data_IF_266054838111
#
_entry.id   IF_266054838111
#
_cell.length_a   1.000
_cell.length_b   1.000
_cell.length_c   1.000
_cell.angle_alpha   90.00
_cell.angle_beta   90.00
_cell.angle_gamma   90.00
#
_symmetry.space_group_name_H-M   'P 1'
#
loop_
_entity.id
_entity.type
_entity.pdbx_description
1 polymer ?
#
# COMPACT_ATOMS: atom_id res chain seq x y z
N UNK A 1 -19.28 -7.33 17.23
CA UNK A 1 -18.56 -7.92 16.03
C UNK A 1 -17.62 -6.85 15.12
N UNK A 2 -16.72 -7.11 15.65
CA UNK A 2 -15.72 -5.72 14.72
C UNK A 2 -15.80 -6.90 13.41
N UNK A 3 -15.51 -8.27 13.14
CA UNK A 3 -15.38 -8.69 11.77
C UNK A 3 -16.46 -8.41 10.92
N UNK A 4 -17.74 -9.31 11.00
CA UNK A 4 -18.86 -8.99 10.69
C UNK A 4 -19.18 -6.94 10.36
N UNK A 5 -18.54 -5.93 11.41
CA UNK A 5 -18.88 -5.00 10.94
C UNK A 5 -18.12 -4.37 9.78
N UNK A 6 -17.18 -4.61 9.65
CA UNK A 6 -16.28 -3.66 8.87
C UNK A 6 -16.63 -4.81 7.38
N UNK A 7 -16.44 -5.38 7.18
CA UNK A 7 -16.38 -6.56 6.46
C UNK A 7 -18.29 -6.00 5.65
N UNK A 8 -19.06 -5.95 6.45
CA UNK A 8 -20.44 -5.10 6.13
C UNK A 8 -20.07 -3.47 5.43
N UNK A 9 -19.13 -2.65 6.30
CA UNK A 9 -19.08 -1.83 5.90
C UNK A 9 -18.52 -1.87 4.35
N UNK A 10 -17.14 -2.59 3.91
CA UNK A 10 -16.99 -2.78 2.90
C UNK A 10 -18.05 -3.09 1.71
N UNK A 11 -18.77 -3.96 2.14
CA UNK A 11 -19.67 -4.22 1.44
C UNK A 11 -20.44 -2.87 1.06
N UNK A 12 -21.19 -2.33 2.23
CA UNK A 12 -21.69 -1.11 1.71
C UNK A 12 -21.15 -0.11 0.86
N UNK A 13 -19.71 0.33 0.72
CA UNK A 13 -19.05 0.97 -0.06
C UNK A 13 -19.16 0.42 -1.17
N UNK A 14 -18.99 -0.79 -1.48
CA UNK A 14 -19.23 -1.24 -2.67
C UNK A 14 -20.59 -1.24 -3.38
N UNK A 15 -21.35 -1.33 -2.51
CA UNK A 15 -22.77 -1.06 -3.55
C UNK A 15 -23.06 0.08 -3.91
N UNK A 16 -22.79 0.87 -2.84
CA UNK A 16 -22.57 2.89 -2.73
C UNK A 16 -21.85 3.08 -4.69
N UNK A 17 -20.49 2.41 -4.49
CA UNK A 17 -19.95 2.58 -5.98
C UNK A 17 -20.53 1.94 -6.84
N UNK A 18 -20.94 1.06 -7.13
CA UNK A 18 -21.88 0.25 -8.11
C UNK A 18 -23.05 0.90 -8.56
N UNK A 19 -24.30 1.41 -7.38
CA UNK A 19 -25.30 2.11 -7.79
C UNK A 19 -25.25 3.90 -7.46
N UNK A 20 -24.10 4.36 -7.57
CA UNK A 20 -23.55 5.60 -7.27
C UNK A 20 -24.68 6.66 -7.98
N UNK A 21 -25.34 6.27 -9.30
CA UNK A 21 -25.86 7.38 -9.80
C UNK A 21 -27.38 6.67 -9.31
N UNK A 22 -27.66 5.78 -8.70
CA UNK A 22 -29.29 5.54 -8.26
C UNK A 22 -29.24 6.31 -7.09
N UNK A 23 -28.32 6.47 -6.05
CA UNK A 23 -28.52 6.98 -4.85
C UNK A 23 -29.40 8.24 -4.22
N UNK A 24 -29.33 9.01 -5.62
CA UNK A 24 -30.23 9.88 -5.14
C UNK A 24 -31.62 10.27 -5.43
N UNK A 25 -32.49 8.65 -5.27
CA UNK A 25 -33.45 7.81 -5.32
C UNK A 25 -33.64 7.92 -3.93
N UNK A 26 -32.46 7.63 -3.56
CA UNK A 26 -32.85 7.14 -2.07
C UNK A 26 -32.27 8.03 -0.63
N UNK A 27 -32.54 9.23 -0.75
CA UNK A 27 -32.85 10.06 0.12
C UNK A 27 -32.09 9.87 1.84
N UNK A 28 -33.06 9.09 2.14
CA UNK A 28 -33.26 8.32 3.27
C UNK A 28 -32.16 7.41 4.14
N UNK A 29 -31.43 7.02 2.86
CA UNK A 29 -30.34 6.00 3.12
C UNK A 29 -29.01 7.16 3.62
N UNK A 30 -29.36 8.05 2.27
CA UNK A 30 -28.04 8.86 2.15
C UNK A 30 -28.25 9.48 3.76
N UNK A 31 -29.13 9.91 4.20
CA UNK A 31 -29.34 10.82 5.83
C UNK A 31 -28.99 9.83 6.30
N UNK A 32 -29.08 8.33 6.88
CA UNK A 32 -28.88 7.35 7.29
C UNK A 32 -27.31 7.03 7.57
N UNK A 33 -26.57 7.27 6.32
CA UNK A 33 -24.90 7.64 6.38
C UNK A 33 -24.94 9.02 7.14
N UNK A 34 -24.74 10.23 6.86
CA UNK A 34 -24.92 11.09 8.08
C UNK A 34 -25.17 10.96 9.14
N UNK A 35 -26.28 10.56 9.48
CA UNK A 35 -26.21 10.15 11.30
C UNK A 35 -24.91 9.08 11.77
N UNK A 36 -24.80 8.22 10.83
CA UNK A 36 -23.71 7.40 11.08
C UNK A 36 -22.15 8.20 11.12
N UNK A 37 -22.33 9.42 10.31
CA UNK A 37 -20.76 10.16 10.60
C UNK A 37 -20.74 10.71 11.74
N UNK A 38 -21.91 11.08 12.60
CA UNK A 38 -21.52 11.89 14.23
C UNK A 38 -20.57 10.74 15.08
N UNK A 39 -20.54 9.34 14.49
CA UNK A 39 -20.16 8.16 15.49
C UNK A 39 -18.50 8.15 14.97
N UNK A 40 -17.62 8.64 15.93
CA UNK A 40 -16.39 8.56 15.79
C UNK A 40 -15.63 7.93 14.86
N UNK A 41 -15.83 6.61 14.88
CA UNK A 41 -14.77 4.90 13.96
C UNK A 41 -15.63 5.29 12.73
N UNK A 42 -16.80 5.64 12.45
CA UNK A 42 -17.00 5.90 11.46
C UNK A 42 -16.57 6.28 9.93
N UNK A 43 -16.20 7.80 10.06
CA UNK A 43 -15.33 8.35 9.44
C UNK A 43 -13.88 7.91 9.16
N UNK A 44 -13.62 7.26 10.32
CA UNK A 44 -11.87 6.91 9.96
C UNK A 44 -12.11 5.31 9.15
N UNK A 45 -12.64 4.72 9.32
CA UNK A 45 -12.86 3.46 9.30
C UNK A 45 -13.53 3.60 7.50
N UNK A 46 -14.31 4.57 7.30
CA UNK A 46 -14.68 4.45 5.52
C UNK A 46 -13.55 5.43 4.70
N UNK A 47 -12.87 6.50 5.58
CA UNK A 47 -11.67 6.63 5.22
C UNK A 47 -10.70 5.75 4.77
N UNK A 48 -9.87 4.71 5.92
CA UNK A 48 -9.01 3.78 6.11
C UNK A 48 -9.43 2.90 5.19
N UNK A 49 -10.58 2.14 4.57
CA UNK A 49 -11.40 1.74 3.78
C UNK A 49 -10.91 1.66 2.17
N UNK A 50 -11.08 3.74 1.83
CA UNK A 50 -11.14 3.83 0.65
C UNK A 50 -9.53 4.04 0.48
N UNK A 51 -8.86 4.35 1.25
CA UNK A 51 -7.62 4.32 0.88
C UNK A 51 -6.74 2.69 0.71
N UNK A 52 -7.11 1.64 1.41
CA UNK A 52 -7.25 0.30 0.91
C UNK A 52 -7.54 -0.32 -0.23
N UNK A 53 -8.49 0.53 -0.80
CA UNK A 53 -8.99 0.17 -1.81
C UNK A 53 -8.45 0.69 -3.17
N UNK A 54 -7.75 1.60 -3.04
CA UNK A 54 -6.95 2.17 -3.73
C UNK A 54 -5.22 1.27 -3.89
N UNK A 55 -5.12 1.31 -2.82
CA UNK A 55 -3.51 0.33 -2.71
C UNK A 55 -4.05 -0.88 -3.40
N UNK A 56 -4.94 -1.56 -3.01
CA UNK A 56 -5.41 -2.93 -4.13
C UNK A 56 -5.40 -2.45 -5.52
N UNK A 57 -5.62 -1.18 -5.95
CA UNK A 57 -5.30 -1.08 -7.32
C UNK A 57 -3.78 -1.33 -8.04
N UNK A 58 -3.14 -1.27 -7.15
CA UNK A 58 -1.82 -1.16 -7.28
C UNK A 58 -1.21 -2.79 -7.29
N UNK A 59 -2.01 -3.77 -6.89
CA UNK A 59 -1.59 -4.93 -6.60
C UNK A 59 -0.26 -5.78 -7.83
N UNK A 60 -1.23 -5.14 -8.77
CA UNK A 60 -0.33 -5.87 -9.81
C UNK A 60 1.06 -5.20 -10.19
N UNK A 61 1.20 -4.14 -10.18
CA UNK A 61 2.28 -3.74 -10.33
C UNK A 61 3.29 -4.04 -8.81
N UNK A 62 2.52 -4.32 -7.54
CA UNK A 62 3.40 -4.63 -6.42
C UNK A 62 3.94 -6.54 -6.36
N UNK A 63 2.88 -7.25 -7.28
CA UNK A 63 3.05 -8.60 -7.65
C UNK A 63 4.24 -8.64 -8.71
N UNK A 64 4.01 -8.32 -9.66
CA UNK A 64 5.13 -7.84 -10.72
C UNK A 64 6.29 -7.68 -10.29
N UNK A 65 6.63 -6.59 -9.24
CA UNK A 65 8.12 -5.98 -8.78
C UNK A 65 8.58 -7.26 -7.95
N UNK A 66 7.58 -8.16 -7.09
CA UNK A 66 7.42 -9.22 -6.02
C UNK A 66 8.30 -10.30 -6.67
N UNK A 67 7.49 -10.31 -8.04
CA UNK A 67 8.35 -11.75 -8.81
C UNK A 67 9.13 -11.51 -9.62
N UNK A 68 10.00 -10.21 -10.18
CA UNK A 68 10.82 -9.93 -10.71
C UNK A 68 11.69 -9.22 -10.69
N UNK A 69 11.86 -8.67 -9.38
CA UNK A 69 13.47 -8.52 -8.29
C UNK A 69 13.47 -8.75 -7.08
N UNK A 70 12.27 -8.93 -6.19
CA UNK A 70 12.14 -9.21 -4.49
C UNK A 70 12.43 -10.91 -4.34
N UNK A 71 11.57 -11.54 -5.15
CA UNK A 71 11.52 -13.09 -4.52
C UNK A 71 12.95 -14.02 -5.44
N UNK A 72 13.24 -13.45 -6.73
CA UNK A 72 14.55 -13.91 -7.37
C UNK A 72 15.91 -13.68 -6.62
N UNK A 73 15.81 -12.53 -6.05
CA UNK A 73 16.81 -12.00 -4.82
C UNK A 73 16.80 -12.41 -3.90
N UNK A 74 15.80 -13.12 -3.17
CA UNK A 74 15.77 -13.86 -1.66
C UNK A 74 15.98 -15.20 -2.48
N UNK A 75 16.26 -15.94 -3.66
CA UNK A 75 16.30 -17.35 -4.00
C UNK A 75 17.51 -17.15 -4.15
N UNK A 76 18.22 -16.09 -4.43
CA UNK A 76 19.53 -16.38 -4.92
C UNK A 76 20.24 -16.69 -3.56
N UNK A 77 19.58 -16.02 -2.78
CA UNK A 77 20.84 -15.76 -1.47
C UNK A 77 20.45 -16.71 0.23
N UNK A 78 19.12 -17.53 -0.39
CA UNK A 78 18.96 -18.27 0.53
C UNK A 78 19.76 -19.68 0.73
N UNK A 79 20.89 -19.83 -0.25
CA UNK A 79 22.05 -20.94 -0.39
C UNK A 79 23.35 -20.46 0.61
N UNK A 80 23.17 -18.65 0.42
CA UNK A 80 24.47 -18.13 1.39
C UNK A 80 23.85 -18.63 3.02
N UNK A 81 22.58 -17.98 3.22
CA UNK A 81 21.83 -17.70 4.50
C UNK A 81 21.97 -19.40 4.90
N UNK A 82 21.35 -20.49 4.43
CA UNK A 82 21.73 -21.67 4.70
C UNK A 82 22.64 -21.98 4.94
N UNK A 83 23.96 -21.55 4.51
CA UNK A 83 25.40 -21.87 5.03
C UNK A 83 25.52 -21.43 6.24
N UNK A 84 25.38 -19.72 6.02
CA UNK A 84 25.48 -18.96 7.04
C UNK A 84 24.56 -19.37 8.62
N UNK A 85 23.79 -20.36 8.79
CA UNK A 85 22.73 -21.22 9.56
C UNK A 85 23.77 -22.58 9.98
N UNK A 86 24.52 -23.04 9.17
CA UNK A 86 24.74 -24.40 9.69
C UNK A 86 26.24 -24.27 10.29
N UNK A 87 26.60 -22.36 10.84
CA UNK A 87 27.68 -22.46 11.11
C UNK A 87 27.67 -21.81 12.79
N UNK A 88 26.28 -22.36 13.27
CA UNK A 88 25.80 -21.81 14.55
C UNK A 88 25.76 -23.31 15.02
N UNK A 89 26.49 -23.97 15.50
CA UNK A 89 26.74 -24.95 17.00
C UNK A 89 26.48 -24.49 17.80
N UNK A 90 25.23 -24.49 18.65
CA UNK A 90 25.34 -24.63 19.86
C UNK A 90 26.39 -24.43 20.97
N UNK A 91 26.75 -22.77 21.44
CA UNK A 91 27.66 -22.46 22.65
C UNK A 91 26.96 -21.00 22.93
N UNK A 92 26.09 -21.47 24.14
CA UNK A 92 25.97 -20.68 24.82
C UNK A 92 26.46 -20.06 25.63
N UNK A 93 27.52 -19.03 25.29
CA UNK A 93 28.05 -17.93 26.18
C UNK A 93 27.23 -16.84 25.01
N UNK A 94 27.08 -15.75 26.22
CA UNK A 94 26.52 -14.56 26.46
C UNK A 94 27.91 -13.68 25.76
N UNK A 95 28.45 -13.71 24.73
CA UNK A 95 29.58 -12.73 23.77
C UNK A 95 29.19 -12.06 22.59
N UNK A 96 28.02 -11.44 22.32
CA UNK A 96 27.84 -10.82 20.90
C UNK A 96 29.08 -10.60 20.31
N UNK A 97 29.97 -11.63 19.52
CA UNK A 97 30.65 -11.39 18.47
C UNK A 97 30.07 -11.85 17.19
N UNK A 98 29.31 -10.62 16.80
CA UNK A 98 28.92 -10.76 15.13
C UNK A 98 29.72 -10.79 14.45
N UNK A 99 30.53 -11.63 13.73
CA UNK A 99 31.38 -10.50 12.61
C UNK A 99 30.72 -9.87 11.94
N UNK A 100 31.59 -8.96 11.42
CA UNK A 100 31.27 -7.57 10.80
C UNK A 100 31.72 -7.82 9.47
N UNK A 101 32.00 -8.71 9.34
CA UNK A 101 32.30 -9.01 7.46
C UNK A 101 30.54 -10.02 6.84
N UNK A 102 29.77 -10.30 7.63
CA UNK A 102 28.57 -10.97 7.55
C UNK A 102 27.39 -10.26 7.61
N UNK A 103 27.64 -8.77 8.46
CA UNK A 103 26.94 -7.85 8.23
C UNK A 103 27.21 -7.46 6.95
N UNK A 104 28.30 -6.91 6.79
CA UNK A 104 28.76 -6.12 5.28
C UNK A 104 28.12 -6.97 4.17
N UNK A 105 28.11 -7.97 4.09
CA UNK A 105 28.27 -9.34 3.14
C UNK A 105 26.31 -9.29 2.70
N UNK A 106 25.97 -9.06 3.98
CA UNK A 106 23.95 -8.74 3.93
C UNK A 106 23.75 -7.71 3.14
N UNK A 107 24.12 -6.49 3.30
CA UNK A 107 24.29 -5.09 3.17
C UNK A 107 24.23 -4.88 1.78
N UNK A 108 25.71 -5.56 1.12
CA UNK A 108 26.24 -5.87 -0.23
C UNK A 108 25.31 -6.25 -1.21
N UNK A 109 24.74 -7.28 -0.45
CA UNK A 109 23.84 -8.05 -1.71
C UNK A 109 22.61 -7.46 -1.93
N UNK A 110 22.06 -6.33 -1.28
CA UNK A 110 20.84 -5.68 -1.34
C UNK A 110 19.69 -6.39 -1.23
N UNK A 111 19.88 -7.35 -0.43
CA UNK A 111 18.68 -8.15 -0.09
C UNK A 111 18.00 -7.68 1.08
N UNK A 112 18.81 -6.75 2.11
CA UNK A 112 18.33 -6.48 3.11
C UNK A 112 17.66 -4.38 2.84
N UNK A 113 17.80 -4.01 1.96
CA UNK A 113 16.95 -3.22 1.20
C UNK A 113 15.22 -3.64 0.91
N UNK A 114 15.69 -4.94 0.06
CA UNK A 114 14.38 -5.29 -0.87
C UNK A 114 13.55 -6.39 0.65
N UNK A 115 13.75 -6.53 1.79
CA UNK A 115 13.27 -7.15 2.60
C UNK A 115 12.72 -6.04 3.05
N UNK A 116 13.33 -4.72 3.64
CA UNK A 116 12.73 -3.62 4.20
C UNK A 116 11.59 -2.72 3.28
N UNK A 117 11.71 -3.15 1.88
CA UNK A 117 10.99 -2.63 0.99
C UNK A 117 9.30 -3.26 1.45
N UNK A 118 9.62 -4.17 1.02
CA UNK A 118 8.48 -5.75 1.32
C UNK A 118 7.93 -5.49 2.41
N UNK A 119 8.59 -5.33 3.87
CA UNK A 119 7.74 -4.97 5.15
C UNK A 119 7.16 -3.90 4.95
N UNK A 120 7.92 -2.31 4.48
CA UNK A 120 7.26 -1.14 4.17
C UNK A 120 6.00 -1.59 3.31
N UNK A 121 5.63 -1.82 2.17
CA UNK A 121 4.48 -2.35 1.24
C UNK A 121 3.27 -3.36 2.32
N UNK A 122 4.29 -4.51 3.21
CA UNK A 122 3.07 -4.73 3.52
C UNK A 122 2.63 -4.21 5.15
N UNK A 123 3.18 -3.23 5.58
CA UNK A 123 2.97 -2.06 6.15
C UNK A 123 1.93 -1.21 6.43
N UNK A 124 2.03 -0.51 4.90
CA UNK A 124 1.00 -0.24 4.33
C UNK A 124 0.11 -0.63 3.85
N UNK A 125 -0.40 -1.89 4.10
CA UNK A 125 -1.96 -2.66 3.51
C UNK A 125 -1.65 -3.42 2.38
N UNK A 126 -0.73 -3.24 1.41
CA UNK A 126 -0.32 -4.35 0.59
C UNK A 126 -0.26 -5.22 0.50
N UNK A 127 -0.87 -6.09 -0.81
CA UNK A 127 -1.04 -7.49 -1.17
C UNK A 127 0.54 -8.29 -1.59
N UNK A 128 1.28 -8.35 -0.81
CA UNK A 128 2.82 -8.78 -1.21
C UNK A 128 2.43 -10.57 -1.49
N UNK A 129 1.24 -10.85 -1.18
CA UNK A 129 1.15 -12.13 -1.26
C UNK A 129 0.93 -13.00 -2.14
N UNK A 130 -0.07 -12.50 -2.86
CA UNK A 130 -0.21 -12.53 -4.12
C UNK A 130 -0.58 -13.67 -5.04
N UNK A 131 1.10 -13.42 -5.62
CA UNK A 131 1.42 -14.93 -6.42
C UNK A 131 1.82 -15.80 -5.69
N UNK A 132 2.46 -15.87 -4.51
CA UNK A 132 2.27 -16.91 -3.48
C UNK A 132 1.45 -17.37 -3.76
N UNK A 133 0.27 -16.93 -3.09
CA UNK A 133 -1.02 -18.15 -3.11
C UNK A 133 -2.02 -18.04 -4.36
N UNK A 134 -1.39 -17.63 -5.71
CA UNK A 134 -2.90 -17.44 -6.78
C UNK A 134 -2.42 -18.83 -7.46
N UNK A 135 -1.32 -19.87 -7.22
CA UNK A 135 -1.85 -21.45 -7.87
C UNK A 135 -2.10 -22.22 -7.02
N UNK A 136 -2.86 -22.19 -5.88
CA UNK A 136 -3.21 -22.80 -4.64
C UNK A 136 -4.55 -22.20 -4.57
N UNK A 137 -4.86 -21.37 -5.43
CA UNK A 137 -6.89 -20.82 -5.34
C UNK A 137 -7.53 -22.21 -6.40
N UNK A 138 -6.68 -22.91 -7.15
CA UNK A 138 -7.16 -23.73 -8.05
C UNK A 138 -7.83 -24.98 -7.98
N UNK A 139 -7.90 -25.03 -6.30
CA UNK A 139 -8.35 -26.12 -5.19
C UNK A 139 -9.47 -25.77 -5.59
N UNK A 140 -10.21 -27.18 -5.28
CA UNK A 140 -11.97 -27.43 -5.54
C UNK A 140 -12.79 -26.40 -4.35
N UNK A 141 -12.38 -26.20 -3.15
CA UNK A 141 -12.91 -25.36 -1.88
C UNK A 141 -13.58 -23.80 -2.94
N UNK A 142 -12.53 -23.63 -4.01
CA UNK A 142 -12.48 -22.05 -4.67
C UNK A 142 -13.69 -22.07 -5.95
N UNK A 143 -14.04 -22.92 -6.33
CA UNK A 143 -14.96 -23.09 -6.76
C UNK A 143 -16.32 -22.15 -6.76
N UNK A 144 -16.67 -22.23 -5.59
CA UNK A 144 -17.59 -22.05 -5.37
C UNK A 144 -17.44 -20.22 -4.55
N UNK A 145 -18.39 -19.62 -4.90
CA UNK A 145 -18.19 -18.07 -4.74
C UNK A 145 -18.05 -17.76 -3.27
N UNK A 146 -19.21 -18.49 -2.44
CA UNK A 146 -19.30 -17.52 -1.07
C UNK A 146 -17.52 -17.65 -0.28
N UNK A 147 -17.25 -19.81 -0.41
CA UNK A 147 -16.14 -19.77 0.24
C UNK A 147 -14.35 -18.97 -0.40
N UNK A 148 -14.61 -17.78 -0.73
CA UNK A 148 -13.64 -16.91 -0.88
C UNK A 148 -13.69 -15.75 0.00
N UNK A 149 -15.42 -15.80 0.46
CA UNK A 149 -15.24 -14.86 1.22
C UNK A 149 -15.67 -15.29 3.02
N UNK A 150 -15.11 -16.43 3.27
CA UNK A 150 -15.47 -16.94 4.57
C UNK A 150 -14.53 -16.50 5.50
N UNK A 151 -14.61 -15.93 6.85
CA UNK A 151 -13.71 -15.63 7.61
C UNK A 151 -13.29 -17.23 7.55
N UNK A 152 -11.77 -17.29 7.76
CA UNK A 152 -11.17 -18.34 8.33
C UNK A 152 -11.79 -18.99 9.84
N UNK A 153 -12.07 -20.44 9.83
CA UNK A 153 -12.83 -21.31 10.68
C UNK A 153 -12.46 -22.20 10.66
N UNK A 154 -12.13 -23.18 11.73
CA UNK A 154 -12.29 -24.47 11.73
C UNK A 154 -13.57 -25.38 12.33
N UNK A 155 -14.21 -24.64 11.83
CA UNK A 155 -15.35 -25.02 12.20
C UNK A 155 -16.19 -25.14 11.21
N UNK A 156 -15.58 -24.73 9.98
CA UNK A 156 -16.27 -24.75 8.44
C UNK A 156 -16.10 -26.58 8.25
N UNK A 157 -17.49 -26.76 7.29
CA UNK A 157 -17.86 -28.06 7.11
C UNK A 157 -16.45 -29.12 6.34
N UNK A 158 -15.69 -27.88 5.13
CA UNK A 158 -14.73 -28.89 5.05
C UNK A 158 -12.84 -28.76 5.76
N UNK A 159 -12.74 -27.98 6.00
CA UNK A 159 -11.76 -27.78 7.36
C UNK A 159 -12.13 -29.24 8.18
N UNK A 160 -13.32 -29.12 9.18
CA UNK A 160 -14.04 -30.18 9.53
C UNK A 160 -13.75 -32.23 8.99
N UNK A 161 -14.07 -31.71 8.07
CA UNK A 161 -14.09 -32.72 6.79
C UNK A 161 -12.12 -33.84 7.33
N UNK A 162 -11.55 -32.65 6.55
CA UNK A 162 -9.73 -32.95 6.83
C UNK A 162 -9.68 -32.73 8.11
N UNK A 163 -9.81 -32.51 8.87
CA UNK A 163 -9.36 -32.70 9.96
C UNK A 163 -9.84 -33.85 11.13
N UNK A 164 -10.89 -34.81 10.63
CA UNK A 164 -11.46 -36.17 11.13
C UNK A 164 -10.43 -36.94 10.32
N UNK A 165 -9.97 -36.85 8.87
CA UNK A 165 -9.36 -37.59 8.53
C UNK A 165 -8.24 -38.30 9.01
N UNK A 166 -7.28 -37.48 9.93
CA UNK A 166 -5.71 -37.44 9.94
C UNK A 166 -5.76 -37.69 11.28
N UNK A 167 -6.50 -37.47 12.33
CA UNK A 167 -6.31 -37.62 13.73
C UNK A 167 -6.18 -36.55 14.50
N UNK A 168 -6.53 -36.20 15.96
CA UNK A 168 -6.39 -34.81 16.37
C UNK A 168 -4.96 -34.73 16.45
N UNK A 169 -3.93 -34.71 16.01
CA UNK A 169 -2.95 -33.70 16.62
C UNK A 169 -3.09 -32.12 16.28
N UNK A 170 -2.76 -31.85 17.13
CA UNK A 170 -2.75 -30.38 17.74
C UNK A 170 -1.16 -29.85 16.80
N UNK A 171 -1.56 -29.39 15.62
CA UNK A 171 -0.31 -28.26 14.93
C UNK A 171 -0.14 -26.99 15.55
N UNK A 172 0.27 -26.97 16.38
CA UNK A 172 0.67 -25.64 17.23
C UNK A 172 1.25 -23.74 15.99
N UNK A 173 2.44 -24.89 15.34
CA UNK A 173 2.55 -23.68 14.36
C UNK A 173 1.90 -23.10 13.56
N UNK A 174 0.74 -24.85 12.62
CA UNK A 174 -0.19 -23.91 11.63
C UNK A 174 -1.58 -23.12 12.48
N UNK A 175 -1.59 -23.37 13.74
CA UNK A 175 -2.72 -22.35 14.11
C UNK A 175 -1.76 -21.09 14.45
N UNK A 176 -0.82 -20.92 15.05
CA UNK A 176 -0.04 -19.54 15.11
C UNK A 176 -0.10 -18.92 13.10
N UNK A 177 0.03 -19.84 12.15
CA UNK A 177 -0.10 -19.12 11.07
C UNK A 177 -0.95 -19.05 10.53
N UNK A 178 -1.76 -19.31 10.97
CA UNK A 178 -3.87 -19.48 10.60
C UNK A 178 -4.27 -18.28 11.29
N UNK A 179 -3.45 -17.74 12.76
CA UNK A 179 -4.26 -16.72 13.59
C UNK A 179 -3.85 -15.67 13.00
N UNK A 180 -2.34 -15.48 12.29
CA UNK A 180 -1.53 -14.27 11.79
C UNK A 180 -2.80 -13.19 10.81
N UNK A 181 -2.51 -11.68 11.30
CA UNK A 181 -2.83 -11.02 10.65
C UNK A 181 -2.70 -10.96 9.38
N UNK A 182 -1.33 -11.25 8.43
CA UNK A 182 -0.85 -11.09 7.29
C UNK A 182 -1.47 -11.77 6.59
N UNK A 183 -2.06 -12.77 6.66
CA UNK A 183 -3.13 -13.22 5.41
C UNK A 183 -4.39 -13.38 5.03
N UNK A 184 -4.73 -13.08 3.99
CA UNK A 184 -6.23 -12.85 4.27
C UNK A 184 -6.67 -14.19 4.30
N UNK A 185 -7.98 -14.56 4.39
CA UNK A 185 -8.85 -15.47 4.81
C UNK A 185 -8.70 -16.59 3.92
N UNK A 186 -8.68 -15.86 2.74
CA UNK A 186 -8.60 -17.35 1.28
C UNK A 186 -7.56 -17.82 1.36
N UNK A 187 -6.46 -17.24 1.16
CA UNK A 187 -5.34 -18.08 1.83
C UNK A 187 -4.87 -18.86 2.65
N UNK A 188 -5.65 -18.55 4.47
CA UNK A 188 -5.22 -19.22 5.52
C UNK A 188 -6.02 -20.61 4.70
N UNK A 189 -7.52 -20.49 4.03
CA UNK A 189 -7.63 -21.51 3.69
C UNK A 189 -7.09 -22.69 2.16
N UNK A 190 -6.69 -21.18 1.46
CA UNK A 190 -5.49 -22.28 0.46
C UNK A 190 -4.51 -22.89 1.18
N UNK A 191 -4.03 -22.20 2.13
CA UNK A 191 -2.35 -22.64 3.02
C UNK A 191 -3.01 -24.22 3.78
N UNK A 192 -4.15 -23.99 4.44
CA UNK A 192 -4.15 -24.85 4.96
C UNK A 192 -4.99 -26.43 4.21
N UNK A 193 -5.40 -26.47 3.36
CA UNK A 193 -5.45 -27.38 2.23
C UNK A 193 -4.40 -28.18 1.73
N UNK A 194 -3.78 -26.90 1.42
CA UNK A 194 -2.22 -27.48 0.42
C UNK A 194 -0.93 -28.27 1.53
N UNK A 195 -1.49 -27.53 2.81
CA UNK A 195 -0.20 -28.21 3.74
C UNK A 195 -0.93 -29.75 3.93
N UNK A 196 -2.36 -29.78 4.29
CA UNK A 196 -2.93 -31.14 4.39
C UNK A 196 -2.49 -32.36 3.29
N UNK A 197 -2.31 -31.68 2.51
CA UNK A 197 -2.12 -33.14 1.19
C UNK A 197 -0.61 -33.24 0.92
N UNK A 198 0.27 -32.82 1.60
CA UNK A 198 1.92 -33.06 1.52
C UNK A 198 1.85 -33.92 2.59
N UNK A 199 3.13 -34.78 2.09
CA UNK A 199 3.71 -36.09 3.72
C UNK A 199 4.15 -35.08 4.28
N UNK A 200 3.85 -36.00 5.73
CA UNK A 200 3.88 -35.17 6.87
C UNK A 200 5.55 -34.68 7.24
N UNK A 201 6.43 -35.33 6.53
CA UNK A 201 7.38 -34.31 6.61
C UNK A 201 7.45 -33.28 5.51
N UNK A 202 7.11 -33.39 4.57
CA UNK A 202 7.28 -31.84 3.76
C UNK A 202 6.34 -30.77 4.49
N UNK A 203 5.32 -31.23 4.86
CA UNK A 203 4.55 -30.22 5.90
C UNK A 203 5.35 -29.80 7.17
N UNK A 204 6.27 -30.44 7.75
CA UNK A 204 6.59 -29.86 8.55
C UNK A 204 8.32 -28.72 8.56
N UNK A 205 8.54 -29.38 7.23
CA UNK A 205 9.68 -28.32 6.40
C UNK A 205 8.94 -27.34 6.11
N UNK A 206 7.53 -27.04 5.42
CA UNK A 206 7.13 -26.15 4.78
C UNK A 206 6.54 -25.00 6.03
N UNK A 207 5.80 -25.86 7.35
CA UNK A 207 5.78 -25.18 8.31
C UNK A 207 6.91 -24.45 9.14
N UNK A 208 7.86 -25.15 9.23
CA UNK A 208 9.17 -23.94 9.99
C UNK A 208 9.67 -23.10 9.55
N UNK A 209 9.56 -23.50 7.74
CA UNK A 209 10.28 -22.01 6.37
C UNK A 209 9.54 -20.67 6.98
N UNK A 210 7.49 -21.55 6.81
CA UNK A 210 7.12 -20.35 7.04
C UNK A 210 6.50 -19.79 8.09
N UNK A 211 7.16 -20.25 9.48
CA UNK A 211 7.08 -19.96 10.91
C UNK A 211 8.20 -19.24 11.51
N UNK A 212 9.47 -19.21 11.00
CA UNK A 212 10.20 -18.93 11.14
C UNK A 212 10.72 -17.44 10.17
N UNK A 213 10.08 -17.59 9.10
CA UNK A 213 9.72 -16.20 8.55
C UNK A 213 8.64 -15.20 9.25
N UNK A 214 7.83 -15.96 10.24
CA UNK A 214 6.91 -14.75 10.96
C UNK A 214 7.46 -14.51 12.62
N UNK A 215 8.46 -15.49 12.81
CA UNK A 215 8.60 -15.84 14.23
C UNK A 215 9.52 -14.62 14.26
N UNK A 216 10.00 -14.58 13.43
CA UNK A 216 11.92 -13.33 13.26
C UNK A 216 10.80 -12.00 13.36
N UNK A 217 9.55 -12.02 12.80
CA UNK A 217 8.97 -10.63 13.03
C UNK A 217 8.25 -10.32 14.04
N UNK A 218 7.93 -11.30 14.95
CA UNK A 218 7.08 -11.52 15.85
C UNK A 218 7.52 -11.83 17.34
N UNK A 219 9.11 -12.33 17.33
CA UNK A 219 9.81 -12.52 18.17
C UNK A 219 9.99 -11.60 19.19
N UNK A 220 9.87 -10.52 19.42
CA UNK A 220 10.40 -9.29 19.95
C UNK A 220 9.49 -8.84 20.29
N UNK A 221 8.30 -9.12 20.82
CA UNK A 221 6.99 -8.76 21.62
C UNK A 221 5.72 -9.06 21.77
N UNK A 222 5.20 -10.56 20.96
CA UNK A 222 3.83 -10.45 21.02
C UNK A 222 3.72 -11.79 21.67
N UNK A 223 2.62 -11.80 22.93
CA UNK A 223 1.83 -12.85 23.41
C UNK A 223 0.94 -13.47 22.10
N UNK A 224 0.22 -14.36 22.38
CA UNK A 224 -0.80 -14.42 21.36
C UNK A 224 -2.34 -13.71 21.81
N UNK A 225 -2.15 -13.59 22.59
CA UNK A 225 -3.12 -12.25 22.47
C UNK A 225 -2.81 -11.19 22.36
N UNK A 226 -1.62 -10.24 21.92
CA UNK A 226 -1.22 -9.39 20.99
C UNK A 226 -2.02 -9.72 19.54
N UNK A 227 -1.33 -10.81 19.10
CA UNK A 227 -1.64 -11.19 17.66
C UNK A 227 -3.75 -11.62 17.53
N UNK A 228 -3.80 -11.69 18.69
CA UNK A 228 -5.67 -11.65 18.60
C UNK A 228 -6.00 -10.14 18.40
N UNK A 229 -5.91 -9.69 19.50
CA UNK A 229 -5.60 -7.60 19.13
C UNK A 229 -5.27 -7.42 17.85
N UNK A 230 -4.23 -7.71 17.01
CA UNK A 230 -4.20 -7.00 16.10
C UNK A 230 -5.21 -7.91 14.77
N UNK A 231 -5.49 -9.09 14.77
CA UNK A 231 -6.45 -9.26 14.16
C UNK A 231 -8.04 -9.34 14.06
N UNK A 232 -7.81 -8.73 15.26
CA UNK A 232 -9.35 -7.99 15.46
C UNK A 232 -9.21 -6.91 15.21
N UNK A 233 -8.41 -5.80 14.79
CA UNK A 233 -8.63 -4.39 14.36
C UNK A 233 -9.19 -4.35 13.26
N UNK A 234 -10.11 -3.29 13.31
CA UNK A 234 -10.60 -2.99 12.56
C UNK A 234 -9.74 -2.64 10.81
N UNK A 235 -8.44 -2.08 11.18
CA UNK A 235 -7.88 -1.88 9.95
C UNK A 235 -7.35 -3.05 8.84
N UNK A 236 -7.31 -4.39 10.05
CA UNK A 236 -6.43 -5.47 9.43
C UNK A 236 -7.85 -6.05 9.05
N UNK A 237 -8.96 -6.39 9.66
CA UNK A 237 -10.20 -7.13 8.85
C UNK A 237 -10.72 -6.47 7.45
N UNK A 238 -10.55 -5.23 7.47
CA UNK A 238 -11.11 -4.40 6.45
C UNK A 238 -10.37 -4.95 5.11
N UNK A 239 -8.71 -4.97 5.60
CA UNK A 239 -7.79 -5.43 4.29
C UNK A 239 -7.95 -6.86 3.97
N UNK A 240 -8.23 -7.53 4.93
CA UNK A 240 -7.72 -9.06 4.16
C UNK A 240 -9.21 -9.33 3.72
N UNK A 241 -10.21 -8.49 4.16
CA UNK A 241 -11.38 -8.77 2.88
C UNK A 241 -11.58 -7.82 1.59
N UNK A 242 -10.74 -7.17 1.87
CA UNK A 242 -10.37 -6.30 0.72
C UNK A 242 -9.16 -6.98 -0.83
N UNK A 243 -8.26 -7.82 0.12
CA UNK A 243 -7.44 -8.51 -0.49
C UNK A 243 -8.32 -9.76 -0.97
N UNK A 244 -9.05 -10.67 -0.22
CA UNK A 244 -9.76 -11.48 -0.91
C UNK A 244 -10.84 -11.16 -2.08
N UNK A 245 -11.59 -10.34 -1.90
CA UNK A 245 -12.21 -9.56 -2.64
C UNK A 245 -11.54 -9.37 -4.07
N UNK A 246 -10.35 -8.45 -4.01
CA UNK A 246 -9.19 -7.99 -5.12
C UNK A 246 -8.94 -9.56 -6.01
N UNK A 247 -8.41 -10.37 -5.29
CA UNK A 247 -8.52 -12.01 -5.70
C UNK A 247 -9.36 -12.59 -6.51
N UNK A 248 -10.37 -12.31 -5.71
CA UNK A 248 -11.79 -13.13 -6.33
C UNK A 248 -11.49 -12.25 -7.70
N UNK A 249 -11.75 -10.89 -7.97
CA UNK A 249 -12.06 -10.95 -9.21
C UNK A 249 -10.80 -11.25 -10.27
N UNK A 250 -9.90 -11.11 -9.66
CA UNK A 250 -8.73 -11.49 -10.63
C UNK A 250 -8.23 -13.43 -10.84
N UNK A 251 -8.49 -14.02 -9.80
CA UNK A 251 -8.31 -14.96 -9.71
C UNK A 251 -9.66 -16.21 -10.11
N UNK A 252 -10.99 -16.03 -9.51
CA UNK A 252 -11.55 -16.63 -9.89
C UNK A 252 -12.59 -17.12 -11.09
N UNK A 253 -12.43 -18.18 -11.47
CA UNK A 253 -13.06 -19.04 -12.57
C UNK A 253 -14.55 -18.29 -12.85
N UNK A 254 -15.27 -18.21 -12.01
CA UNK A 254 -16.39 -17.31 -11.90
C UNK A 254 -16.19 -16.01 -12.34
N UNK A 255 -15.43 -14.99 -11.86
CA UNK A 255 -15.16 -13.56 -11.87
C UNK A 255 -15.72 -13.02 -13.06
N UNK A 256 -16.01 -13.75 -14.22
CA UNK A 256 -16.50 -13.01 -14.89
C UNK A 256 -17.87 -12.52 -15.01
N UNK A 257 -18.78 -13.35 -14.05
CA UNK A 257 -20.14 -12.96 -13.29
C UNK A 257 -20.45 -11.77 -12.47
N UNK A 258 -19.45 -10.95 -12.44
CA UNK A 258 -19.17 -10.17 -11.20
C UNK A 258 -18.47 -8.37 -12.06
N UNK A 259 -19.19 -7.98 -11.80
CA UNK A 259 -18.56 -6.31 -12.13
C UNK A 259 -17.58 -5.83 -10.91
N UNK A 260 -16.41 -5.97 -11.92
CA UNK A 260 -15.14 -5.68 -11.63
C UNK A 260 -14.77 -4.39 -10.81
N UNK A 261 -14.79 -3.87 -9.65
CA UNK A 261 -14.98 -2.53 -9.10
C UNK A 261 -13.60 -1.99 -9.32
N UNK A 262 -12.46 -2.80 -9.11
CA UNK A 262 -10.85 -2.49 -8.88
C UNK A 262 -10.56 -1.63 -10.41
N UNK A 263 -10.76 -1.71 -11.46
CA UNK A 263 -10.99 -1.82 -12.57
C UNK A 263 -11.25 0.00 -13.17
N UNK A 264 -12.13 -0.17 -12.31
CA UNK A 264 -13.40 1.73 -12.46
C UNK A 264 -12.28 2.84 -11.46
N UNK A 265 -12.53 3.71 -12.07
CA UNK A 265 -11.94 4.92 -11.15
C UNK A 265 -12.71 5.30 -9.97
N UNK A 266 -12.04 4.85 -8.41
CA UNK A 266 -12.40 4.87 -6.93
C UNK A 266 -12.28 6.31 -6.86
N UNK A 267 -13.23 7.02 -6.63
CA UNK A 267 -13.68 8.73 -6.70
C UNK A 267 -14.68 8.57 -5.53
N UNK A 268 -14.71 7.90 -4.45
CA UNK A 268 -15.63 7.59 -3.43
C UNK A 268 -16.29 8.67 -2.43
N UNK A 269 -15.45 9.71 -2.77
CA UNK A 269 -15.20 11.09 -2.12
C UNK A 269 -16.68 11.74 -3.21
N UNK A 270 -16.84 11.30 -4.38
CA UNK A 270 -17.70 12.04 -5.04
C UNK A 270 -19.14 11.43 -4.94
N UNK A 271 -19.12 10.35 -4.08
CA UNK A 271 -20.37 9.22 -4.10
C UNK A 271 -21.08 10.54 -2.92
N UNK A 272 -22.37 11.16 -3.60
CA UNK A 272 -23.52 11.69 -2.81
C UNK A 272 -23.61 10.60 -1.44
N UNK A 273 -23.76 9.86 -1.18
CA UNK A 273 -23.95 9.07 0.41
C UNK A 273 -22.53 9.17 1.10
N UNK A 274 -21.31 9.24 0.55
CA UNK A 274 -19.82 9.54 1.18
C UNK A 274 -19.46 10.68 0.94
N UNK A 275 -19.87 11.62 0.49
CA UNK A 275 -19.22 12.95 0.24
C UNK A 275 -19.09 14.18 1.43
N UNK A 276 -20.27 13.95 2.24
CA UNK A 276 -19.98 14.42 3.35
C UNK A 276 -18.98 13.83 4.69
N UNK A 277 -18.79 12.81 4.42
CA UNK A 277 -18.01 11.72 5.14
C UNK A 277 -16.74 12.29 4.82
N UNK A 278 -16.17 12.67 3.67
CA UNK A 278 -14.81 12.17 3.23
C UNK A 278 -14.32 13.29 2.60
N UNK A 279 -14.99 14.28 1.86
CA UNK A 279 -15.14 15.60 1.37
C UNK A 279 -14.04 16.58 2.46
N UNK A 280 -13.08 16.39 3.52
CA UNK A 280 -12.34 17.11 4.40
C UNK A 280 -10.94 16.79 4.07
N UNK A 281 -10.43 18.14 4.09
CA UNK A 281 -8.54 17.89 3.98
C UNK A 281 -7.67 16.89 4.61
N UNK A 282 -8.30 16.51 5.81
CA UNK A 282 -7.34 15.52 6.49
C UNK A 282 -7.91 14.04 5.86
N UNK A 283 -8.73 14.05 5.00
CA UNK A 283 -9.18 12.45 4.29
C UNK A 283 -8.54 12.95 2.99
N UNK A 284 -8.91 13.82 2.41
CA UNK A 284 -8.10 13.82 0.54
C UNK A 284 -7.57 14.22 0.87
N UNK A 285 -6.23 14.90 1.61
CA UNK A 285 -4.97 15.54 1.59
C UNK A 285 -3.88 13.79 1.36
N UNK A 286 -4.17 13.15 2.53
CA UNK A 286 -3.58 11.32 2.39
C UNK A 286 -3.89 10.68 1.13
N UNK A 287 -5.03 11.34 0.31
CA UNK A 287 -5.58 10.31 -0.93
C UNK A 287 -4.80 10.98 -2.07
N UNK A 288 -4.53 12.24 -2.08
CA UNK A 288 -3.34 13.09 -3.49
C UNK A 288 -2.47 12.77 -3.05
N UNK A 289 -1.66 12.30 -1.64
CA UNK A 289 -0.46 12.35 -1.49
C UNK A 289 -0.12 10.47 -1.96
N UNK A 290 -0.89 9.87 -1.60
CA UNK A 290 -0.83 8.48 -1.95
C UNK A 290 -0.99 8.26 -3.85
N UNK A 291 -1.93 9.05 -4.64
CA UNK A 291 -1.66 9.42 -5.61
C UNK A 291 -0.40 9.60 -6.06
N UNK A 292 -0.15 10.85 -5.57
CA UNK A 292 1.11 11.73 -6.02
C UNK A 292 2.11 10.93 -6.01
N UNK A 293 2.92 9.87 -5.01
CA UNK A 293 3.88 8.98 -4.45
C UNK A 293 3.32 7.44 -5.45
N UNK A 294 2.64 7.63 -5.71
CA UNK A 294 2.01 6.10 -6.72
C UNK A 294 2.06 6.84 -8.15
N UNK A 295 2.59 8.37 -8.68
CA UNK A 295 3.26 8.54 -9.94
C UNK A 295 1.56 8.68 -10.85
N UNK A 296 0.54 8.88 -10.08
CA UNK A 296 -1.03 9.01 -10.54
C UNK A 296 -1.01 10.48 -10.52
N UNK A 297 -0.25 11.29 -12.02
CA UNK A 297 -0.60 12.46 -11.89
C UNK A 297 -1.40 13.03 -12.26
N UNK A 298 -2.19 12.37 -12.72
CA UNK A 298 -4.09 13.05 -13.10
C UNK A 298 -4.76 13.25 -12.15
N UNK A 299 -4.75 11.70 -11.43
CA UNK A 299 -5.66 11.85 -9.80
C UNK A 299 -5.30 12.76 -8.63
N UNK A 300 -4.05 13.06 -8.53
CA UNK A 300 -3.25 13.57 -7.57
C UNK A 300 -3.76 14.76 -7.90
N UNK A 301 -3.50 15.95 -9.27
CA UNK A 301 -4.14 16.84 -9.49
C UNK A 301 -5.58 17.19 -9.23
N UNK A 302 -6.28 16.28 -9.62
CA UNK A 302 -7.94 16.26 -9.41
C UNK A 302 -8.35 16.59 -7.82
N UNK A 303 -7.87 15.77 -7.04
CA UNK A 303 -8.11 15.71 -5.70
C UNK A 303 -7.09 17.08 -4.94
N UNK A 304 -6.16 17.38 -5.52
CA UNK A 304 -5.68 18.75 -5.08
C UNK A 304 -6.57 19.98 -5.87
N UNK A 305 -6.73 20.29 -6.75
CA UNK A 305 -8.01 21.49 -7.23
C UNK A 305 -9.27 20.77 -6.58
N UNK A 306 -9.48 20.29 -6.41
CA UNK A 306 -10.58 19.91 -5.46
C UNK A 306 -10.86 20.50 -4.18
N UNK A 307 -9.68 20.01 -3.33
CA UNK A 307 -9.19 20.81 -2.19
C UNK A 307 -9.12 22.41 -2.43
N UNK A 308 -8.84 22.99 -3.16
CA UNK A 308 -8.75 24.10 -3.01
C UNK A 308 -10.38 25.10 -3.23
N UNK A 309 -11.13 24.12 -3.83
CA UNK A 309 -12.82 24.63 -3.73
C UNK A 309 -13.10 24.66 -2.49
N UNK A 310 -12.87 23.53 -1.64
CA UNK A 310 -13.42 23.31 0.05
C UNK A 310 -12.81 24.98 0.54
N UNK A 311 -11.99 25.55 0.50
CA UNK A 311 -10.99 25.94 1.17
C UNK A 311 -10.64 26.35 2.27
N UNK A 312 -10.54 24.76 2.71
CA UNK A 312 -9.76 23.85 3.81
C UNK A 312 -8.20 24.05 4.10
N UNK A 313 -7.72 25.26 3.27
CA UNK A 313 -6.07 24.74 3.72
C UNK A 313 -5.10 25.58 4.66
N UNK A 314 -6.33 24.99 5.90
CA UNK A 314 -5.74 25.46 7.33
C UNK A 314 -3.91 24.44 7.30
N UNK A 315 -2.99 26.16 7.59
CA UNK A 315 -1.56 25.89 8.14
C UNK A 315 -0.82 24.95 6.77
N UNK A 316 -1.25 24.48 5.84
CA UNK A 316 -0.57 23.29 5.08
C UNK A 316 -0.46 24.35 3.74
N UNK A 317 -0.55 25.83 3.39
CA UNK A 317 -0.95 26.18 2.08
C UNK A 317 0.43 26.31 1.62
N UNK A 318 1.51 26.32 1.71
CA UNK A 318 3.15 26.40 0.73
C UNK A 318 2.75 24.72 0.35
N UNK A 319 2.97 23.88 1.73
CA UNK A 319 3.07 22.23 1.38
C UNK A 319 2.27 21.80 0.13
N UNK A 320 0.75 22.11 0.10
CA UNK A 320 -0.19 22.29 -0.76
C UNK A 320 0.18 22.41 -1.77
N UNK A 321 0.54 24.03 -1.92
CA UNK A 321 0.46 24.36 -3.51
C UNK A 321 1.71 23.76 -4.47
N UNK A 322 3.26 22.96 -3.42
CA UNK A 322 3.96 22.57 -3.49
C UNK A 322 3.87 20.66 -4.25
N UNK A 323 2.99 19.81 -3.67
CA UNK A 323 2.57 19.17 -4.01
C UNK A 323 1.84 19.37 -5.18
N UNK A 324 0.82 20.37 -5.23
CA UNK A 324 0.09 20.39 -6.42
C UNK A 324 1.26 20.65 -7.74
N UNK A 325 2.05 21.70 -7.68
CA UNK A 325 2.68 21.99 -8.56
C UNK A 325 3.92 21.23 -9.25
N UNK A 326 3.99 19.87 -8.19
CA UNK A 326 4.84 18.88 -8.32
C UNK A 326 3.91 17.80 -9.85
N UNK A 327 3.03 17.92 -8.78
CA UNK A 327 2.19 16.86 -10.02
C UNK A 327 2.14 17.25 -11.17
N UNK A 328 1.66 19.00 -11.18
CA UNK A 328 1.38 19.46 -12.51
C UNK A 328 2.58 19.72 -13.45
N UNK A 329 3.65 19.55 -12.56
CA UNK A 329 5.24 19.78 -13.65
C UNK A 329 5.40 18.11 -13.83
N UNK A 330 5.03 17.22 -13.14
CA UNK A 330 5.47 15.94 -14.02
C UNK A 330 4.48 14.95 -14.57
N UNK A 331 3.07 16.43 -14.70
CA UNK A 331 2.25 15.65 -16.23
C UNK A 331 2.41 16.79 -17.18
N UNK A 332 3.52 17.68 -17.36
CA UNK A 332 4.16 18.48 -18.22
C UNK A 332 2.78 20.03 -18.27
N UNK A 333 2.67 20.52 -17.34
CA UNK A 333 1.45 21.33 -17.31
C UNK A 333 2.40 22.18 -16.58
N UNK A 334 3.24 22.78 -17.38
CA UNK A 334 4.67 23.52 -17.02
C UNK A 334 4.20 25.12 -15.87
N UNK A 335 3.10 25.77 -17.00
CA UNK A 335 2.39 26.89 -16.81
C UNK A 335 1.52 26.78 -15.41
N UNK A 336 0.90 26.04 -15.41
CA UNK A 336 0.12 25.65 -14.11
C UNK A 336 0.83 25.30 -13.10
N UNK A 337 1.96 24.55 -12.97
CA UNK A 337 3.11 24.35 -12.02
C UNK A 337 3.04 25.78 -11.63
N UNK A 338 3.84 26.59 -12.62
CA UNK A 338 4.33 27.92 -12.40
C UNK A 338 3.57 28.24 -11.44
N UNK A 339 2.34 28.55 -11.35
CA UNK A 339 1.20 29.01 -10.88
C UNK A 339 1.37 28.75 -9.01
N UNK A 340 1.29 27.12 -9.24
CA UNK A 340 1.28 26.72 -8.33
C UNK A 340 2.75 27.38 -7.27
N UNK A 341 3.61 26.93 -7.71
CA UNK A 341 4.85 26.82 -6.89
C UNK A 341 5.02 28.72 -6.43
N UNK A 342 4.47 29.52 -7.21
CA UNK A 342 4.50 31.27 -6.98
C UNK A 342 3.69 31.25 -5.72
N UNK A 343 2.59 31.04 -5.67
CA UNK A 343 1.79 30.47 -4.95
C UNK A 343 2.35 30.21 -3.43
N UNK A 344 2.78 28.82 -3.69
CA UNK A 344 3.64 28.72 -2.51
C UNK A 344 5.07 28.93 -1.68
N UNK A 345 5.74 29.90 -3.27
CA UNK A 345 6.37 31.00 -2.55
C UNK A 345 5.67 32.89 -2.04
N UNK A 346 4.94 32.70 -2.60
CA UNK A 346 4.08 33.61 -1.54
C UNK A 346 3.90 33.14 0.09
N UNK A 347 3.23 32.09 0.43
CA UNK A 347 2.91 31.96 1.47
C UNK A 347 4.79 31.27 2.42
N UNK A 348 5.25 31.36 2.02
CA UNK A 348 6.78 30.71 2.15
C UNK A 348 7.99 31.03 1.33
N UNK A 349 8.30 32.02 1.51
CA UNK A 349 9.15 32.74 0.53
C UNK A 349 10.79 31.62 0.63
N UNK A 350 11.52 32.26 -0.32
CA UNK A 350 13.17 31.94 -0.29
C UNK A 350 12.91 30.31 -0.15
N UNK A 351 12.30 29.03 -0.31
CA UNK A 351 12.36 27.81 -0.26
C UNK A 351 12.84 27.22 -1.25
N UNK A 352 14.53 26.85 -1.31
CA UNK A 352 15.16 26.87 -2.02
C UNK A 352 15.01 25.49 -3.07
N UNK A 353 14.02 24.13 -2.53
CA UNK A 353 13.24 23.45 -3.80
C UNK A 353 12.49 24.10 -4.08
N UNK A 354 11.47 24.76 -3.84
CA UNK A 354 10.65 25.42 -4.72
C UNK A 354 11.41 26.17 -5.55
N UNK A 355 12.07 27.32 -5.39
CA UNK A 355 12.96 28.16 -6.14
C UNK A 355 13.51 27.03 -7.49
N UNK A 356 13.61 25.93 -6.96
CA UNK A 356 14.18 24.88 -8.09
C UNK A 356 13.55 24.50 -8.98
N UNK A 357 12.30 24.34 -8.25
CA UNK A 357 11.29 23.59 -9.39
C UNK A 357 10.49 24.58 -10.11
N UNK A 358 10.09 25.54 -9.82
CA UNK A 358 10.21 26.92 -10.50
C UNK A 358 11.11 27.04 -11.72
N UNK A 359 12.37 27.00 -11.21
CA UNK A 359 13.38 27.46 -12.16
C UNK A 359 13.28 26.24 -13.60
N UNK A 360 13.19 25.00 -12.79
CA UNK A 360 12.92 23.97 -14.32
C UNK A 360 11.88 24.47 -14.60
N UNK A 361 10.68 24.77 -14.10
CA UNK A 361 9.52 24.69 -15.01
C UNK A 361 9.21 25.87 -15.91
N UNK A 362 10.48 26.99 -15.50
CA UNK A 362 10.21 27.98 -16.61
C UNK A 362 11.21 27.55 -17.91
N UNK A 363 12.41 27.13 -17.38
CA UNK A 363 13.02 26.63 -18.49
C UNK A 363 12.12 25.83 -19.68
N UNK A 364 11.26 24.87 -19.02
CA UNK A 364 10.90 23.75 -19.55
C UNK A 364 9.82 24.28 -21.22
N UNK A 365 8.69 25.63 -19.75
CA UNK A 365 8.24 26.75 -20.49
C UNK A 365 8.45 27.52 -21.74
N UNK A 366 10.13 27.90 -21.95
CA UNK A 366 10.90 28.70 -22.93
C UNK A 366 11.60 29.95 -22.10
N UNK A 367 10.73 30.56 -20.96
CA UNK A 367 10.67 31.56 -20.51
C UNK A 367 12.42 31.39 -19.69
N UNK A 368 13.69 31.64 -20.49
CA UNK A 368 15.16 31.64 -19.85
C UNK A 368 15.33 32.31 -19.03
N UNK A 369 14.68 34.04 -19.06
CA UNK A 369 15.10 35.01 -18.08
C UNK A 369 14.48 34.58 -17.17
N UNK A 370 13.56 34.08 -16.78
CA UNK A 370 12.91 33.64 -15.23
C UNK A 370 13.41 32.66 -14.70
N UNK A 371 13.68 31.62 -15.76
CA UNK A 371 14.54 30.35 -14.92
C UNK A 371 15.73 30.73 -14.55
N UNK A 372 16.55 31.48 -15.62
CA UNK A 372 17.78 32.11 -15.26
C UNK A 372 17.65 32.75 -13.45
N UNK A 373 17.06 33.71 -13.56
CA UNK A 373 16.52 34.18 -11.94
C UNK A 373 16.45 32.97 -11.23
N UNK A 374 15.38 32.46 -11.31
CA UNK A 374 15.47 31.48 -10.01
C UNK A 374 16.75 30.36 -9.66
N UNK A 375 17.23 30.13 -10.92
CA UNK A 375 18.48 29.57 -10.89
C UNK A 375 19.51 29.98 -10.28
N UNK A 376 19.89 30.95 -9.93
CA UNK A 376 20.66 32.44 -9.32
C UNK A 376 20.49 32.02 -8.08
N UNK A 377 19.17 32.18 -7.53
CA UNK A 377 18.81 32.00 -5.92
C UNK A 377 19.31 30.43 -5.46
N UNK A 378 19.07 29.44 -6.34
CA UNK A 378 19.15 28.16 -6.03
C UNK A 378 20.98 27.98 -5.83
N UNK A 379 21.62 28.27 -6.84
CA UNK A 379 23.14 28.51 -6.93
C UNK A 379 23.74 29.42 -5.42
N UNK A 380 22.98 30.54 -4.99
CA UNK A 380 23.63 31.18 -3.87
C UNK A 380 23.40 30.31 -2.45
N UNK A 381 22.54 29.57 -2.72
CA UNK A 381 22.19 28.71 -1.75
C UNK A 381 23.02 27.20 -1.45
N UNK A 382 23.37 27.27 -2.92
CA UNK A 382 23.90 25.44 -3.17
C UNK A 382 25.00 25.79 -4.43
N UNK A 383 26.05 26.75 -3.94
CA UNK A 383 26.99 27.28 -4.88
C UNK A 383 27.64 25.85 -5.62
N UNK A 384 27.88 24.78 -4.95
CA UNK A 384 28.51 23.50 -5.53
C UNK A 384 27.55 22.99 -6.57
N UNK A 385 26.77 22.77 -6.19
CA UNK A 385 25.78 22.29 -7.31
C UNK A 385 25.90 22.02 -8.84
N UNK A 386 26.79 21.04 -9.54
CA UNK A 386 27.30 21.29 -10.81
C UNK A 386 25.58 20.73 -11.69
N UNK A 387 24.45 20.26 -11.40
CA UNK A 387 23.29 20.65 -11.92
C UNK A 387 22.41 22.18 -12.17
N UNK A 388 23.06 22.70 -10.93
CA UNK A 388 22.39 24.15 -10.88
C UNK A 388 23.49 24.80 -11.95
N UNK A 389 24.60 24.73 -12.27
CA UNK A 389 25.31 25.40 -13.09
C UNK A 389 25.54 25.24 -13.94
N UNK A 390 24.94 24.04 -14.18
CA UNK A 390 24.88 23.56 -15.88
C UNK A 390 23.75 23.82 -16.64
N UNK A 391 22.76 24.18 -15.95
CA UNK A 391 20.92 24.58 -16.18
C UNK A 391 21.23 26.00 -15.78
N UNK A 392 21.95 27.03 -15.29
CA UNK A 392 22.72 28.43 -15.82
C UNK A 392 23.23 28.63 -17.07
N UNK A 393 24.08 27.75 -17.40
CA UNK A 393 24.85 27.57 -18.71
C UNK A 393 23.91 27.51 -19.63
N UNK A 394 23.05 27.05 -19.63
CA UNK A 394 21.93 26.15 -20.53
C UNK A 394 21.04 27.36 -20.98
N UNK A 395 20.60 28.18 -19.95
CA UNK A 395 19.82 29.48 -20.37
C UNK A 395 20.63 30.12 -20.86
N UNK A 396 21.68 30.64 -19.98
CA UNK A 396 22.50 31.56 -20.58
C UNK A 396 22.88 31.63 -22.55
N UNK A 397 23.12 30.12 -22.34
CA UNK A 397 23.08 29.92 -23.86
C UNK A 397 21.70 30.13 -24.53
N UNK A 398 20.74 29.48 -24.72
CA UNK A 398 19.60 30.08 -25.28
C UNK A 398 19.13 31.75 -25.26
N UNK A 399 19.20 32.10 -24.18
CA UNK A 399 19.46 33.72 -24.05
C UNK A 399 20.48 34.83 -25.14
N UNK A 400 21.48 33.36 -25.94
CA UNK A 400 22.86 34.01 -26.24
C UNK A 400 23.87 34.82 -25.64
N UNK A 401 23.65 35.08 -24.19
CA UNK A 401 24.37 35.09 -23.87
C UNK A 401 26.31 33.93 -23.43
N UNK A 402 26.90 34.05 -23.92
CA UNK A 402 28.42 33.56 -23.81
C UNK A 402 29.28 33.95 -23.46
N UNK A 403 29.40 35.21 -22.44
CA UNK A 403 30.54 35.57 -21.65
C UNK A 403 30.49 34.17 -20.39
#
# INVERSE_FOLDING_TARGET
DVNAGQRALVGVIFIFHIYRNRLSLYNDLVKRVDLMDEIPPFKEDVARIYRQMLLCQETEKIDKKMREEIIPEMLKNVSSMRNMRFGFEENEDENDDKNPDWADAFEQSGLGDKLREMNELQLEGADVYMSTFAALKSYPFFREVQNWFYPFSKQQSDVIKQLKQEGNEKNTLLDLILQSGFFSNSDKYSLFFTIRQLPKAQQDMMLSQLGEQQVAELSEKSSAETMKKFNERPGTVSNQYLHDLYRFFKLSVRRHEFRDIFKEKLDLHHIPALSNVLYSEDILFPIADFYLKKERWNEAIEVYEEMETIGALQGRGAEYYQKLGYALQKNKKYAEAIDAYLKADTLKPDNIWNNRHLAICYRLNRNYQAALSYYKKVEEATPEDTNVIFHIGSCLAELGQYE
#
